data_IF_614658862553
#
_entry.id   IF_614658862553
#
_cell.length_a   1.000
_cell.length_b   1.000
_cell.length_c   1.000
_cell.angle_alpha   90.00
_cell.angle_beta   90.00
_cell.angle_gamma   90.00
#
_symmetry.space_group_name_H-M   'P 1'
#
loop_
_entity.id
_entity.type
_entity.pdbx_description
1 polymer ?
#
# COMPACT_ATOMS: atom_id res chain seq x y z
N UNK A 1 -16.68 -20.32 18.01
CA UNK A 1 -15.27 -19.73 17.04
C UNK A 1 -15.47 -20.04 15.78
N UNK A 2 -15.51 -18.47 15.57
CA UNK A 2 -15.60 -18.47 13.59
C UNK A 2 -15.13 -17.13 13.14
N UNK A 3 -14.57 -15.97 13.93
CA UNK A 3 -14.04 -15.03 13.68
C UNK A 3 -12.74 -14.85 12.90
N UNK A 4 -11.77 -15.91 12.70
CA UNK A 4 -10.68 -15.98 12.37
C UNK A 4 -9.94 -16.23 11.33
N UNK A 5 -10.89 -16.91 10.60
CA UNK A 5 -10.77 -17.04 9.00
C UNK A 5 -11.13 -15.90 8.13
N UNK A 6 -12.07 -15.27 7.99
CA UNK A 6 -12.09 -14.49 7.17
C UNK A 6 -11.45 -13.14 7.83
N UNK A 7 -10.56 -12.90 9.06
CA UNK A 7 -9.87 -11.73 9.31
C UNK A 7 -8.56 -12.25 8.50
N UNK A 8 -8.05 -13.48 8.72
CA UNK A 8 -6.74 -13.98 7.86
C UNK A 8 -7.25 -13.70 6.25
N UNK A 9 -8.02 -14.03 5.93
CA UNK A 9 -8.47 -13.90 3.94
C UNK A 9 -8.09 -12.42 4.31
N UNK A 10 -9.02 -11.53 4.53
CA UNK A 10 -9.25 -10.40 4.44
C UNK A 10 -7.50 -9.74 4.57
N UNK A 11 -6.85 -10.01 5.53
CA UNK A 11 -5.30 -9.84 5.71
C UNK A 11 -4.32 -10.07 4.58
N UNK A 12 -4.81 -11.04 4.03
CA UNK A 12 -3.96 -11.83 2.77
C UNK A 12 -4.41 -10.96 1.36
N UNK A 13 -5.94 -10.64 1.35
CA UNK A 13 -6.40 -9.96 0.10
C UNK A 13 -5.89 -8.93 0.38
N UNK A 14 -5.85 -7.93 1.27
CA UNK A 14 -5.84 -6.65 0.93
C UNK A 14 -5.07 -5.78 0.57
N UNK A 15 -3.70 -6.15 0.74
CA UNK A 15 -2.45 -5.69 -0.35
C UNK A 15 -2.75 -5.84 -1.63
N UNK A 16 -3.02 -6.87 -2.54
CA UNK A 16 -3.65 -7.31 -3.65
C UNK A 16 -4.59 -6.57 -4.18
N UNK A 17 -5.78 -6.16 -3.18
CA UNK A 17 -6.98 -4.85 -3.02
C UNK A 17 -6.09 -3.45 -3.41
N UNK A 18 -5.12 -2.82 -2.67
CA UNK A 18 -4.36 -1.87 -2.21
C UNK A 18 -3.98 -1.81 -3.97
N UNK A 19 -3.33 -2.51 -4.07
CA UNK A 19 -2.29 -2.29 -5.80
C UNK A 19 -2.86 -2.09 -6.72
N UNK A 20 -4.36 -2.99 -6.97
CA UNK A 20 -5.29 -3.26 -8.38
C UNK A 20 -5.80 -1.53 -7.86
N UNK A 21 -6.48 -1.08 -6.73
CA UNK A 21 -6.90 0.40 -6.75
C UNK A 21 -5.83 1.27 -7.25
N UNK A 22 -4.73 1.40 -6.70
CA UNK A 22 -3.83 2.10 -7.09
C UNK A 22 -3.77 2.41 -8.44
N UNK A 23 -3.49 1.32 -9.41
CA UNK A 23 -3.04 0.84 -10.42
C UNK A 23 -4.72 1.70 -11.21
N UNK A 24 -5.39 1.32 -10.68
CA UNK A 24 -6.55 2.28 -11.56
C UNK A 24 -6.53 3.45 -11.35
N UNK A 25 -6.79 4.13 -10.14
CA UNK A 25 -6.53 5.28 -10.02
C UNK A 25 -5.32 6.16 -10.64
N UNK A 26 -4.21 5.54 -10.65
CA UNK A 26 -2.67 5.95 -11.57
C UNK A 26 -3.13 5.90 -12.96
N UNK A 27 -3.51 4.68 -14.00
CA UNK A 27 -4.83 5.19 -14.71
C UNK A 27 -5.24 6.67 -15.19
N UNK A 28 -6.30 6.81 -14.30
CA UNK A 28 -6.83 7.48 -14.48
C UNK A 28 -6.52 9.11 -14.40
N UNK A 29 -5.50 9.04 -12.97
CA UNK A 29 -5.17 10.53 -12.44
C UNK A 29 -4.10 11.00 -12.61
N UNK A 30 -3.07 9.56 -13.51
CA UNK A 30 -1.79 10.02 -14.06
C UNK A 30 -0.66 10.32 -12.58
N UNK A 31 -1.18 10.52 -11.81
CA UNK A 31 -0.65 11.21 -10.80
C UNK A 31 0.86 10.42 -9.76
N UNK A 32 2.12 11.15 -10.07
CA UNK A 32 3.02 10.53 -9.43
C UNK A 32 2.74 9.93 -7.61
N UNK A 33 2.07 10.82 -6.93
CA UNK A 33 1.99 9.75 -5.63
C UNK A 33 1.67 8.82 -5.50
N UNK A 34 0.43 8.39 -6.62
CA UNK A 34 -0.12 6.95 -6.75
C UNK A 34 0.37 5.90 -7.00
N UNK A 35 1.93 6.48 -8.21
CA UNK A 35 2.43 5.71 -8.54
C UNK A 35 3.75 4.94 -7.43
N UNK A 36 3.75 6.14 -7.21
CA UNK A 36 4.75 5.95 -5.51
C UNK A 36 4.24 4.82 -4.43
N UNK A 37 2.97 5.03 -3.87
CA UNK A 37 2.32 4.14 -3.44
C UNK A 37 2.51 2.80 -3.87
N UNK A 38 1.78 2.76 -4.90
CA UNK A 38 1.68 1.41 -5.82
C UNK A 38 2.96 0.64 -5.71
N UNK A 39 3.91 1.27 -5.71
CA UNK A 39 5.44 0.50 -5.62
C UNK A 39 5.62 0.01 -4.61
N UNK A 40 5.30 1.05 -3.32
CA UNK A 40 5.17 0.94 -1.90
C UNK A 40 4.62 -0.50 -1.68
N UNK A 41 3.12 -0.59 -2.01
CA UNK A 41 2.52 -1.79 -1.36
C UNK A 41 2.91 -2.96 -2.51
N UNK A 42 3.79 -3.35 -3.04
CA UNK A 42 4.18 -4.45 -3.93
C UNK A 42 5.66 -4.26 -3.14
N UNK A 43 6.37 -3.32 -2.76
CA UNK A 43 6.98 -3.40 -1.26
C UNK A 43 7.17 -4.17 -0.31
N UNK A 44 5.89 -3.56 0.08
CA UNK A 44 5.19 -4.25 1.43
C UNK A 44 4.91 -5.92 1.24
N UNK A 45 4.19 -6.10 -0.36
CA UNK A 45 4.14 -7.47 -0.45
C UNK A 45 5.02 -8.76 -0.53
N UNK A 46 6.31 -7.57 -0.42
CA UNK A 46 7.44 -8.72 -0.85
C UNK A 46 8.10 -9.03 0.00
N UNK A 47 7.75 -8.03 1.43
CA UNK A 47 7.82 -8.33 2.78
C UNK A 47 7.25 -9.72 3.43
N UNK A 48 5.75 -9.24 3.09
CA UNK A 48 4.68 -10.55 3.56
C UNK A 48 4.77 -11.16 3.02
N UNK A 49 5.59 -12.09 1.73
CA UNK A 49 5.92 -13.03 0.87
C UNK A 49 6.76 -13.50 2.06
N UNK A 50 7.84 -13.19 2.14
CA UNK A 50 8.59 -13.21 3.11
C UNK A 50 8.89 -14.01 4.50
N UNK A 51 7.63 -12.93 5.21
CA UNK A 51 7.34 -13.57 6.14
C UNK A 51 6.65 -14.86 6.44
N UNK A 52 6.04 -15.10 5.04
CA UNK A 52 5.57 -15.93 4.65
C UNK A 52 6.28 -17.38 4.57
N UNK A 53 6.85 -16.97 3.76
CA UNK A 53 7.92 -18.64 3.07
C UNK A 53 8.98 -18.83 3.97
N UNK A 54 8.47 -18.50 5.29
CA UNK A 54 9.44 -19.26 6.43
C UNK A 54 10.19 -18.46 7.51
N UNK A 55 10.62 -17.03 7.15
CA UNK A 55 11.35 -16.11 7.80
C UNK A 55 10.36 -15.61 8.97
N UNK A 56 9.48 -16.31 9.59
CA UNK A 56 8.78 -15.63 10.88
C UNK A 56 10.12 -15.12 11.70
N UNK A 57 11.70 -15.40 12.02
CA UNK A 57 12.73 -14.60 12.35
C UNK A 57 12.89 -13.71 12.19
N UNK A 58 12.56 -12.71 10.88
CA UNK A 58 12.11 -11.61 10.56
C UNK A 58 11.16 -11.31 11.27
N UNK A 59 10.10 -11.63 11.59
CA UNK A 59 8.91 -10.84 12.20
C UNK A 59 9.79 -10.13 14.03
N UNK A 60 10.62 -11.04 14.64
CA UNK A 60 11.69 -10.78 15.55
C UNK A 60 12.72 -9.98 15.49
N UNK A 61 12.93 -9.62 14.19
CA UNK A 61 14.07 -9.06 13.70
C UNK A 61 13.98 -7.30 13.81
N UNK A 62 13.91 -6.44 14.67
CA UNK A 62 13.33 -4.94 14.79
C UNK A 62 14.24 -4.07 13.54
N UNK A 63 14.51 -4.34 13.21
CA UNK A 63 14.99 -3.61 11.58
C UNK A 63 14.18 -4.22 10.53
N UNK A 64 14.26 -5.39 10.28
CA UNK A 64 12.87 -5.76 9.09
C UNK A 64 11.83 -5.30 9.55
N UNK A 65 11.06 -5.17 10.81
CA UNK A 65 10.16 -4.60 11.13
C UNK A 65 9.87 -3.14 11.24
N UNK A 66 10.87 -2.31 11.42
CA UNK A 66 10.97 -1.33 11.36
C UNK A 66 10.52 -0.45 10.09
N UNK A 67 11.69 -1.19 8.73
CA UNK A 67 12.10 -0.90 7.34
C UNK A 67 10.29 -1.49 7.05
N UNK A 68 9.51 -2.70 7.26
CA UNK A 68 8.13 -3.01 7.13
C UNK A 68 7.21 -1.70 7.08
N UNK A 69 7.65 -1.31 8.46
CA UNK A 69 6.24 -0.35 9.24
C UNK A 69 6.57 1.04 8.35
N UNK A 70 8.00 1.54 8.50
CA UNK A 70 8.27 2.71 7.65
C UNK A 70 7.83 2.42 6.00
N UNK A 71 8.14 1.49 5.27
CA UNK A 71 7.18 1.36 3.88
C UNK A 71 5.82 1.57 4.12
N UNK A 72 5.12 1.13 5.24
CA UNK A 72 3.52 1.70 5.32
C UNK A 72 3.29 2.52 5.35
N UNK A 73 4.14 3.43 5.98
CA UNK A 73 4.36 5.14 6.75
C UNK A 73 4.13 5.91 4.98
N UNK A 74 4.72 5.68 4.65
CA UNK A 74 5.33 5.88 3.06
C UNK A 74 4.20 6.25 2.29
N UNK A 75 3.47 4.89 2.18
CA UNK A 75 2.49 4.19 1.55
C UNK A 75 1.42 5.84 1.65
N UNK A 76 0.82 6.09 3.09
CA UNK A 76 0.03 6.65 3.99
C UNK A 76 0.34 7.26 3.56
N UNK A 77 1.48 8.46 3.41
CA UNK A 77 2.09 9.58 3.18
C UNK A 77 1.54 9.71 1.38
N UNK A 78 1.84 9.01 0.49
CA UNK A 78 1.74 9.11 -0.48
C UNK A 78 0.48 9.48 -1.08
N UNK A 79 -0.89 8.44 -0.51
CA UNK A 79 -2.47 8.67 -0.45
C UNK A 79 -3.00 9.86 0.19
N UNK A 80 -2.29 10.15 1.42
CA UNK A 80 -2.46 11.91 1.51
C UNK A 80 -2.11 13.02 0.72
N UNK A 81 -0.53 12.90 0.60
CA UNK A 81 -0.29 13.98 -0.36
C UNK A 81 -0.96 14.11 -2.02
N UNK A 82 -1.44 12.61 -2.43
CA UNK A 82 -2.63 12.37 -3.55
C UNK A 82 -3.59 13.07 -3.03
N UNK A 83 -4.56 13.13 -2.22
CA UNK A 83 -5.83 13.61 -1.82
C UNK A 83 -4.99 15.24 -1.51
N UNK A 84 -4.45 15.62 -1.01
CA UNK A 84 -3.77 17.02 -0.48
C UNK A 84 -3.94 18.12 -2.18
N UNK A 85 -3.17 16.75 -3.20
CA UNK A 85 -3.31 17.78 -4.37
C UNK A 85 -3.44 17.82 -5.57
N UNK A 86 -4.41 16.49 -5.42
CA UNK A 86 -5.35 16.26 -6.70
C UNK A 86 -6.15 17.05 -6.64
N UNK A 87 -6.58 17.43 -7.69
CA UNK A 87 -7.61 18.49 -8.21
C UNK A 87 -8.09 17.92 -9.86
N UNK A 88 -9.66 17.81 -9.86
CA UNK A 88 -10.57 17.34 -10.80
C UNK A 88 -9.87 18.46 -12.33
N UNK A 89 -9.67 17.69 -13.13
CA UNK A 89 -9.54 18.41 -14.62
C UNK A 89 -10.17 19.73 -14.92
N UNK A 90 -11.44 19.37 -14.56
CA UNK A 90 -12.80 20.92 -14.50
C UNK A 90 -12.04 22.23 -13.61
N UNK A 91 -11.63 21.66 -12.66
CA UNK A 91 -10.72 22.86 -11.49
C UNK A 91 -9.47 23.34 -12.01
N UNK A 92 -9.03 22.75 -12.84
CA UNK A 92 -7.25 23.03 -13.57
C UNK A 92 -7.40 24.09 -14.53
N UNK A 93 -8.51 24.45 -14.96
CA UNK A 93 -8.84 24.97 -16.11
C UNK A 93 -9.87 26.37 -16.17
N UNK A 94 -9.93 26.96 -14.28
CA UNK A 94 -10.69 27.62 -13.99
C UNK A 94 -9.39 29.08 -13.58
N UNK A 95 -9.08 30.15 -14.75
CA UNK A 95 -7.82 31.01 -14.56
C UNK A 95 -8.00 31.62 -13.11
#
# INVERSE_FOLDING_TARGET
MGGSSVVAILANLSPLLFIAASVVLFVKTRSPWILVAAILEVIMLMFRAGMYFGATELVSNEIFMGAWQLVGLLTGVCFLGFAATWQPDDKRRVP
#
